data_IF_451139721154
#
_entry.id   IF_451139721154
#
_cell.length_a   1.000
_cell.length_b   1.000
_cell.length_c   1.000
_cell.angle_alpha   90.00
_cell.angle_beta   90.00
_cell.angle_gamma   90.00
#
_symmetry.space_group_name_H-M   'P 1'
#
loop_
_entity.id
_entity.type
_entity.pdbx_description
1 polymer ?
#
# COMPACT_ATOMS: atom_id res chain seq x y z
N UNK A 1 -21.38 34.96 -13.08
CA UNK A 1 -22.03 34.10 -13.21
C UNK A 1 -21.87 33.37 -14.61
N UNK A 2 -21.77 31.83 -14.50
CA UNK A 2 -21.78 30.93 -13.82
C UNK A 2 -20.75 29.99 -14.31
N UNK A 3 -20.34 29.02 -12.97
CA UNK A 3 -19.30 27.77 -13.33
C UNK A 3 -20.14 26.95 -13.80
N UNK A 4 -19.26 26.15 -14.86
CA UNK A 4 -19.34 24.59 -15.52
C UNK A 4 -17.90 24.15 -16.13
N UNK A 5 -16.93 22.76 -16.06
CA UNK A 5 -16.72 22.28 -15.02
C UNK A 5 -15.63 20.85 -15.51
N UNK A 6 -14.85 20.12 -14.58
CA UNK A 6 -14.22 19.53 -14.93
C UNK A 6 -14.14 18.10 -15.31
N UNK A 7 -13.78 17.08 -16.04
CA UNK A 7 -12.35 16.59 -15.12
C UNK A 7 -11.01 16.47 -16.36
N UNK A 8 -10.03 16.86 -15.61
CA UNK A 8 -8.80 16.15 -15.91
C UNK A 8 -8.44 14.54 -16.20
N UNK A 9 -7.53 14.13 -17.63
CA UNK A 9 -7.67 12.90 -17.61
C UNK A 9 -6.62 13.19 -18.69
N UNK A 10 -4.82 12.76 -18.14
CA UNK A 10 -4.08 12.19 -19.22
C UNK A 10 -3.80 10.88 -18.81
N UNK A 11 -4.57 9.71 -20.04
CA UNK A 11 -4.38 8.16 -19.73
C UNK A 11 -3.02 7.93 -19.62
N UNK A 12 -2.76 6.91 -18.39
CA UNK A 12 -1.15 6.19 -18.41
C UNK A 12 -1.64 4.96 -18.50
N UNK A 13 -1.42 4.50 -19.84
CA UNK A 13 -1.21 3.40 -20.43
C UNK A 13 0.11 2.54 -20.13
N UNK A 14 -0.45 2.63 -18.48
CA UNK A 14 1.14 1.60 -17.48
C UNK A 14 0.82 0.46 -17.76
N UNK A 15 0.80 -0.32 -19.21
CA UNK A 15 0.51 -1.71 -19.33
C UNK A 15 2.41 -2.16 -19.02
N UNK A 16 2.57 -2.71 -18.05
CA UNK A 16 4.09 -3.03 -17.97
C UNK A 16 4.43 -4.04 -19.18
N UNK A 17 5.55 -4.33 -19.71
CA UNK A 17 6.05 -5.70 -20.17
C UNK A 17 5.56 -6.43 -19.70
N UNK A 18 5.03 -7.62 -20.61
CA UNK A 18 4.73 -8.97 -19.86
C UNK A 18 6.21 -9.95 -19.00
N UNK A 19 6.86 -9.74 -18.86
CA UNK A 19 8.16 -10.02 -18.18
C UNK A 19 8.22 -10.15 -16.99
N UNK A 20 7.44 -9.73 -15.98
CA UNK A 20 7.88 -10.15 -14.55
C UNK A 20 6.50 -11.10 -14.04
N UNK A 21 5.62 -12.05 -14.34
CA UNK A 21 5.05 -12.94 -14.70
C UNK A 21 5.84 -14.49 -14.29
N UNK A 22 7.20 -14.21 -14.20
CA UNK A 22 8.17 -15.85 -14.64
C UNK A 22 9.04 -15.55 -13.16
N UNK A 23 8.76 -14.11 -12.11
CA UNK A 23 9.24 -14.91 -11.13
C UNK A 23 8.58 -14.75 -9.82
N UNK A 24 7.34 -14.43 -9.83
CA UNK A 24 6.16 -13.68 -9.04
C UNK A 24 5.80 -15.47 -8.42
N UNK A 25 6.50 -16.11 -7.83
CA UNK A 25 6.28 -17.69 -6.81
C UNK A 25 5.18 -16.94 -5.86
N UNK A 26 3.92 -17.63 -6.56
CA UNK A 26 3.30 -17.61 -5.42
C UNK A 26 2.61 -16.95 -4.58
N UNK A 27 2.38 -15.80 -5.13
CA UNK A 27 1.77 -14.74 -3.87
C UNK A 27 0.92 -13.71 -5.16
N UNK A 28 -0.67 -13.59 -4.01
CA UNK A 28 -1.50 -12.71 -4.91
C UNK A 28 -1.32 -11.77 -5.47
N UNK A 29 -0.57 -10.52 -4.48
CA UNK A 29 0.06 -9.48 -5.00
C UNK A 29 1.30 -9.65 -5.17
N UNK A 30 1.03 -8.89 -6.76
CA UNK A 30 2.15 -8.62 -7.62
C UNK A 30 3.56 -7.61 -7.17
N UNK A 31 5.25 -8.36 -6.80
CA UNK A 31 5.88 -7.56 -6.47
C UNK A 31 6.01 -6.29 -6.18
N UNK A 32 5.55 -5.41 -6.76
CA UNK A 32 5.14 -3.98 -6.71
C UNK A 32 4.45 -3.59 -5.65
N UNK A 33 2.97 -3.51 -5.60
CA UNK A 33 2.33 -3.58 -4.80
C UNK A 33 2.52 -3.78 -3.57
N UNK A 34 3.32 -4.85 -2.95
CA UNK A 34 3.87 -5.22 -1.99
C UNK A 34 5.00 -4.31 -1.41
N UNK A 35 6.16 -3.50 -2.33
CA UNK A 35 6.66 -2.84 -1.53
C UNK A 35 5.99 -1.46 -1.55
N UNK A 36 5.30 -1.29 -2.21
CA UNK A 36 4.20 0.14 -1.98
C UNK A 36 3.85 -0.26 -0.76
N UNK A 37 3.30 -1.08 0.00
CA UNK A 37 2.67 -1.55 1.13
C UNK A 37 3.95 -1.53 2.60
N UNK A 38 5.27 -2.09 1.50
CA UNK A 38 6.31 -2.34 3.26
C UNK A 38 6.83 -0.64 3.09
N UNK A 39 7.15 -0.23 2.18
CA UNK A 39 7.40 1.95 2.42
C UNK A 39 6.84 2.01 3.13
N UNK A 40 5.62 1.95 3.05
CA UNK A 40 4.50 2.57 4.09
C UNK A 40 4.40 2.36 5.30
N UNK A 41 4.60 0.66 5.63
CA UNK A 41 4.74 -0.10 7.06
C UNK A 41 6.08 0.89 7.52
N UNK A 42 7.34 0.47 6.63
CA UNK A 42 8.43 1.03 7.58
C UNK A 42 8.47 2.95 8.03
N UNK A 43 7.33 3.45 7.00
CA UNK A 43 7.78 4.98 7.60
C UNK A 43 7.08 4.85 8.81
N UNK A 44 5.84 4.41 9.03
CA UNK A 44 4.90 4.28 9.92
C UNK A 44 6.00 3.66 11.53
N UNK A 45 7.13 3.32 11.54
CA UNK A 45 8.28 2.60 12.20
C UNK A 45 8.03 1.03 12.45
N UNK A 46 6.89 0.24 11.39
CA UNK A 46 6.81 -1.24 11.79
C UNK A 46 8.11 -2.20 11.93
N UNK A 47 8.20 -2.87 12.90
CA UNK A 47 9.29 -3.63 12.83
C UNK A 47 9.77 -4.51 11.61
N UNK A 48 11.25 -5.07 11.36
CA UNK A 48 11.56 -6.04 10.52
C UNK A 48 11.22 -5.56 9.01
N UNK A 49 10.82 -4.02 9.10
CA UNK A 49 10.51 -2.97 7.53
C UNK A 49 11.97 -2.54 7.68
N UNK A 50 12.97 -2.82 6.62
CA UNK A 50 14.21 -1.84 6.16
C UNK A 50 14.06 -1.04 5.06
N UNK A 51 13.72 0.62 5.28
CA UNK A 51 13.45 1.71 4.17
C UNK A 51 14.11 1.24 3.54
N UNK A 52 15.67 1.36 3.72
CA UNK A 52 16.86 0.99 2.49
C UNK A 52 16.73 0.35 1.70
N UNK A 53 16.43 -0.71 1.78
CA UNK A 53 16.75 -2.42 1.27
C UNK A 53 14.72 -2.47 0.54
N UNK A 54 13.86 -1.66 0.65
CA UNK A 54 13.03 -1.50 0.15
C UNK A 54 12.66 -0.53 -0.69
N UNK A 55 13.43 0.39 -0.76
CA UNK A 55 13.70 1.50 -1.62
C UNK A 55 15.03 0.81 -2.84
N UNK A 56 15.41 -0.08 -2.24
CA UNK A 56 16.45 -1.03 -3.36
C UNK A 56 15.58 -2.11 -4.30
N UNK A 57 14.88 -2.59 -3.46
CA UNK A 57 13.88 -3.59 -4.29
C UNK A 57 13.01 -2.60 -5.28
N UNK A 58 12.32 -1.56 -4.70
CA UNK A 58 11.64 -0.09 -5.44
C UNK A 58 12.24 -0.43 -7.15
N UNK A 59 13.94 -0.01 -6.79
CA UNK A 59 14.24 -0.07 -7.83
C UNK A 59 14.50 -0.71 -8.94
N UNK A 60 14.73 -1.86 -8.24
CA UNK A 60 14.97 -3.30 -8.90
C UNK A 60 13.46 -3.50 -9.73
N UNK A 61 12.04 -3.43 -9.20
CA UNK A 61 10.73 -3.47 -9.86
C UNK A 61 10.24 -2.09 -10.60
N UNK A 62 11.74 -1.67 -11.06
CA UNK A 62 10.99 -0.21 -11.73
C UNK A 62 10.56 0.97 -11.24
N UNK A 63 10.02 0.96 -9.98
CA UNK A 63 9.92 2.13 -9.60
C UNK A 63 10.74 3.46 -9.48
N UNK A 64 10.29 4.98 -9.36
CA UNK A 64 11.03 5.73 -9.07
C UNK A 64 11.33 6.81 -7.87
N UNK A 65 11.90 7.23 -7.66
CA UNK A 65 12.05 8.04 -6.09
C UNK A 65 11.14 8.58 -5.80
N UNK A 66 10.44 9.41 -6.66
CA UNK A 66 9.04 9.97 -6.27
C UNK A 66 7.89 9.37 -5.79
N UNK A 67 7.66 7.98 -6.93
CA UNK A 67 6.85 7.49 -6.19
C UNK A 67 7.01 6.21 -4.95
N UNK A 68 7.64 5.96 -4.83
CA UNK A 68 8.37 5.16 -3.64
C UNK A 68 8.59 6.55 -2.31
N UNK A 69 8.94 7.66 -2.64
CA UNK A 69 8.34 8.82 -1.46
C UNK A 69 6.71 8.75 -1.49
N UNK A 70 5.94 9.30 -2.27
CA UNK A 70 4.19 9.45 -2.00
C UNK A 70 3.88 7.89 -2.17
N UNK A 71 4.34 6.19 -2.10
CA UNK A 71 4.21 5.20 -1.69
C UNK A 71 4.25 5.34 0.00
N UNK A 72 5.72 5.57 0.43
CA UNK A 72 5.93 5.96 2.02
C UNK A 72 4.73 6.76 2.50
N UNK A 73 4.34 8.25 1.92
CA UNK A 73 3.86 8.79 2.24
C UNK A 73 2.08 8.84 2.17
N UNK A 74 1.82 7.25 2.19
CA UNK A 74 0.60 7.01 1.71
C UNK A 74 -0.26 6.84 0.92
N UNK A 75 0.82 7.58 -0.30
CA UNK A 75 -0.19 8.12 -1.80
C UNK A 75 0.36 7.30 -2.52
N UNK A 76 0.02 7.33 -3.83
CA UNK A 76 0.24 6.48 -4.56
C UNK A 76 -0.19 7.31 -6.24
N UNK A 77 0.47 7.00 -7.24
CA UNK A 77 0.23 7.93 -9.06
C UNK A 77 -0.87 6.66 -9.26
N UNK A 78 -0.92 5.51 -8.92
CA UNK A 78 -1.91 4.38 -9.25
C UNK A 78 -3.06 4.57 -8.40
N UNK A 79 -3.82 4.41 -9.34
CA UNK A 79 -5.23 4.39 -8.34
C UNK A 79 -5.63 3.36 -7.12
N UNK A 80 -4.99 1.83 -7.90
CA UNK A 80 -5.19 0.71 -7.20
C UNK A 80 -4.08 0.91 -5.63
N UNK A 81 -3.31 1.33 -6.36
CA UNK A 81 -1.81 1.54 -5.21
C UNK A 81 -2.59 2.39 -3.96
N UNK A 82 -3.40 3.99 -4.48
CA UNK A 82 -3.34 4.08 -3.98
C UNK A 82 -4.70 4.13 -2.78
N UNK A 83 -5.76 3.13 -3.16
CA UNK A 83 -6.43 2.36 -2.59
C UNK A 83 -5.93 1.76 -1.51
N UNK A 84 -5.07 1.01 -1.86
CA UNK A 84 -4.21 0.34 -0.89
C UNK A 84 -3.81 0.47 -0.13
N UNK A 85 -2.71 1.55 -0.29
CA UNK A 85 -2.11 2.47 1.16
C UNK A 85 -3.82 3.21 2.11
N UNK A 86 -4.77 3.93 1.38
CA UNK A 86 -5.27 3.73 1.94
C UNK A 86 -6.44 2.90 2.98
N UNK A 87 -6.54 1.46 2.86
CA UNK A 87 -6.73 0.09 3.47
C UNK A 87 -5.59 0.45 4.72
N UNK A 88 -4.85 -0.16 3.97
CA UNK A 88 -3.56 -0.55 5.22
C UNK A 88 -3.11 0.86 5.99
N UNK A 89 -3.27 2.04 5.89
CA UNK A 89 -3.82 2.99 6.98
C UNK A 89 -4.73 3.11 8.04
N UNK A 90 -6.08 2.49 7.36
CA UNK A 90 -6.86 2.13 7.84
C UNK A 90 -7.23 0.88 8.87
N UNK A 91 -6.48 -0.29 8.25
CA UNK A 91 -6.12 -1.50 9.52
C UNK A 91 -5.23 -1.33 10.31
N UNK A 92 -4.37 -0.10 10.16
CA UNK A 92 -3.27 0.66 11.53
C UNK A 92 -4.22 1.27 12.60
N UNK A 93 -4.92 2.71 11.83
CA UNK A 93 -5.77 3.27 12.93
C UNK A 93 -6.91 2.44 13.36
N UNK A 94 -7.37 1.46 12.83
CA UNK A 94 -8.67 1.00 13.36
C UNK A 94 -8.21 -0.56 13.08
N UNK A 95 -8.13 -1.10 14.23
CA UNK A 95 -7.49 -2.63 14.10
C UNK A 95 -8.90 -3.48 14.47
N UNK A 96 -10.04 -3.07 15.53
CA UNK A 96 -11.00 -3.66 15.53
C UNK A 96 -12.01 -4.35 14.41
N UNK A 97 -12.06 -3.72 12.74
CA UNK A 97 -11.94 -4.66 11.63
C UNK A 97 -12.23 -3.60 10.33
N UNK A 98 -11.82 -3.97 9.43
CA UNK A 98 -11.71 -2.93 7.86
C UNK A 98 -13.10 -3.11 7.97
N UNK A 99 -13.67 -1.60 7.68
CA UNK A 99 -15.16 -1.82 7.17
C UNK A 99 -15.45 -2.42 5.92
N UNK A 100 -16.61 -3.03 6.00
CA UNK A 100 -17.40 -3.82 4.58
C UNK A 100 -16.61 -2.55 3.64
N UNK A 101 -17.31 -1.46 3.63
CA UNK A 101 -16.70 -0.45 2.80
C UNK A 101 -15.68 -0.15 2.05
N UNK A 102 -14.45 -0.51 3.00
CA UNK A 102 -13.26 -0.68 2.42
C UNK A 102 -13.38 -1.93 2.27
N UNK A 103 -13.55 -2.79 1.94
CA UNK A 103 -13.20 -3.95 1.12
C UNK A 103 -14.24 -3.99 0.22
N UNK A 104 -15.26 -3.12 -0.04
CA UNK A 104 -15.83 -2.69 -1.12
C UNK A 104 -15.04 -1.93 -1.86
N UNK A 105 -14.17 -1.13 -1.44
CA UNK A 105 -13.55 -0.40 -2.37
C UNK A 105 -12.18 -1.05 -2.77
N UNK A 106 -11.92 -1.74 -2.05
CA UNK A 106 -10.46 -2.33 -2.57
C UNK A 106 -11.03 -3.61 -3.74
N UNK A 107 -12.38 -4.14 -3.77
CA UNK A 107 -13.06 -5.46 -5.17
C UNK A 107 -13.48 -3.71 -5.71
N UNK A 108 -14.06 -2.52 -5.55
CA UNK A 108 -13.62 -1.73 -6.81
C UNK A 108 -12.63 -1.30 -7.98
N UNK A 109 -11.92 -1.32 -6.95
CA UNK A 109 -10.63 -1.23 -7.93
C UNK A 109 -10.15 -2.50 -8.44
N UNK A 110 -10.45 -3.54 -8.31
CA UNK A 110 -10.07 -4.73 -8.75
C UNK A 110 -9.07 -5.66 -8.09
N UNK A 111 -8.96 -5.36 -6.54
CA UNK A 111 -8.36 -6.75 -5.95
C UNK A 111 -9.35 -8.03 -5.62
N UNK A 112 -8.85 -8.93 -5.73
CA UNK A 112 -9.25 -10.39 -5.32
C UNK A 112 -9.58 -10.26 -3.91
N UNK A 113 -10.18 -11.80 -3.24
CA UNK A 113 -10.31 -11.96 -2.18
C UNK A 113 -9.15 -12.29 -1.04
N UNK A 114 -8.38 -12.95 -1.94
CA UNK A 114 -6.58 -13.79 -1.88
C UNK A 114 -5.78 -12.37 -1.73
N UNK A 115 -5.90 -11.19 -2.46
CA UNK A 115 -5.03 -10.01 -2.52
C UNK A 115 -5.35 -9.19 -1.30
N UNK A 116 -6.62 -9.58 -0.63
CA UNK A 116 -6.96 -8.32 0.10
C UNK A 116 -6.30 -9.21 1.70
N UNK A 117 -6.42 -10.70 1.62
CA UNK A 117 -5.58 -11.58 2.46
C UNK A 117 -4.31 -11.38 2.92
N UNK A 118 -3.53 -11.70 1.70
CA UNK A 118 -2.07 -11.35 1.96
C UNK A 118 -1.87 -9.75 2.67
N UNK A 119 -2.55 -8.62 1.66
CA UNK A 119 -2.30 -7.17 2.40
C UNK A 119 -2.64 -7.40 3.96
N UNK A 120 -3.93 -7.58 4.44
CA UNK A 120 -4.27 -8.27 5.95
C UNK A 120 -2.38 -8.54 6.50
N UNK A 121 -1.69 -9.51 5.98
CA UNK A 121 -1.07 -10.63 6.58
C UNK A 121 0.57 -9.39 6.49
N UNK A 122 0.76 -8.66 5.85
CA UNK A 122 1.59 -7.97 5.77
C UNK A 122 1.75 -6.61 6.91
N UNK A 123 0.33 -6.20 7.17
CA UNK A 123 0.13 -5.61 8.02
C UNK A 123 0.31 -6.09 9.99
N UNK A 124 -0.26 -7.19 9.79
CA UNK A 124 0.08 -8.28 10.80
C UNK A 124 1.13 -8.21 11.20
N UNK A 125 2.36 -7.88 11.54
CA UNK A 125 3.18 -7.91 11.65
C UNK A 125 3.76 -6.65 12.97
N UNK A 126 2.79 -5.27 11.72
CA UNK A 126 3.22 -3.64 12.34
C UNK A 126 2.00 -3.68 14.05
N UNK A 127 0.59 -4.25 13.77
CA UNK A 127 -0.63 -5.29 14.34
C UNK A 127 -0.12 -5.12 16.06
N UNK A 128 1.43 -5.75 16.56
CA UNK A 128 2.00 -6.85 17.90
C UNK A 128 2.66 -5.37 18.02
N UNK A 129 3.42 -4.25 17.54
CA UNK A 129 4.05 -3.22 18.43
C UNK A 129 3.09 -2.43 18.50
N UNK A 130 2.46 -1.78 18.19
CA UNK A 130 1.40 -0.88 18.99
C UNK A 130 0.64 -1.40 20.36
N UNK A 131 0.66 -2.60 20.13
CA UNK A 131 -0.03 -3.32 21.35
C UNK A 131 1.30 -3.17 22.50
N UNK A 132 2.41 -2.71 22.28
CA UNK A 132 3.41 -2.80 22.93
C UNK A 132 3.89 -1.66 23.74
N UNK A 133 3.01 0.08 22.91
CA UNK A 133 3.61 1.27 23.47
C UNK A 133 3.14 1.43 24.78
N UNK A 134 4.30 1.34 25.90
CA UNK A 134 3.82 1.90 27.16
C UNK A 134 3.41 2.84 27.51
N UNK A 135 2.10 3.09 28.19
CA UNK A 135 1.65 4.60 28.53
C UNK A 135 2.54 5.23 29.12
N UNK A 136 3.11 6.19 28.19
CA UNK A 136 4.25 6.89 29.16
C UNK A 136 3.84 8.10 29.80
N UNK A 137 3.87 7.63 31.41
CA UNK A 137 3.01 8.41 32.72
C UNK A 137 3.46 9.19 33.10
N UNK A 138 2.90 10.49 32.72
CA UNK A 138 3.39 11.92 33.04
C UNK A 138 4.27 11.47 34.45
N UNK A 139 5.30 12.10 35.30
CA UNK A 139 6.44 12.86 36.15
C UNK A 139 6.61 14.26 35.65
#
# INVERSE_FOLDING_TARGET
>A
MTQHTVPDTPSFDQRPPAALDAQAGDAALGAPTRIRIALYLAQRGCPGMSPALLQEWGRAAGMNRAEMAANAGGTSHDAKGSACLAFVGRLLDDPGAPAAADLARMAQVGYRPDQIAEVRAQVAPCRRHDAEAPAEGKR
#
